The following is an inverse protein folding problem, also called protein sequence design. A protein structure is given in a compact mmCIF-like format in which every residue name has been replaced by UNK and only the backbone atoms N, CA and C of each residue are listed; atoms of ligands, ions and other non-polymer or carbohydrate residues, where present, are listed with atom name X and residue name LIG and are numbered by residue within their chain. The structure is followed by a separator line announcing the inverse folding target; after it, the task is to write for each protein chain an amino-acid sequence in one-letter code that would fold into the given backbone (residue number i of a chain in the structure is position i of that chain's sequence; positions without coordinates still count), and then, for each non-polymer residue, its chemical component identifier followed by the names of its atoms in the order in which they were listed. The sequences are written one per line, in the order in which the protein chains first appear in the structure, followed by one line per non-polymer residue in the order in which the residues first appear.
data_IF_388545046414
#
_entry.id   IF_388545046414
#
_cell.length_a   1.000
_cell.length_b   1.000
_cell.length_c   1.000
_cell.angle_alpha   90.00
_cell.angle_beta   90.00
_cell.angle_gamma   90.00
#
_symmetry.space_group_name_H-M   'P 1'
#
loop_
_entity.id
_entity.type
_entity.pdbx_description
1 polymer ?
#
# COMPACT_ATOMS: atom_id res chain seq x y z
N UNK A 1 -34.77 19.27 21.92
CA UNK A 1 -34.56 18.46 22.87
C UNK A 1 -33.17 18.06 22.78
N UNK A 2 -32.73 17.67 23.83
CA UNK A 2 -31.46 17.95 24.53
C UNK A 2 -30.85 16.45 24.55
N UNK A 3 -29.73 15.80 23.41
CA UNK A 3 -28.86 14.36 24.12
C UNK A 3 -27.58 14.79 23.98
N UNK A 4 -26.85 15.41 25.62
CA UNK A 4 -26.00 15.59 26.08
C UNK A 4 -25.93 13.97 26.60
N UNK A 5 -24.18 13.30 26.00
CA UNK A 5 -24.46 12.00 26.32
C UNK A 5 -23.28 11.38 26.31
N UNK A 6 -21.99 11.83 25.53
CA UNK A 6 -20.71 11.52 25.67
C UNK A 6 -20.08 11.37 27.03
N UNK A 7 -19.95 10.34 27.70
CA UNK A 7 -19.06 9.56 28.66
C UNK A 7 -17.65 9.73 28.00
N UNK A 8 -16.99 10.82 28.51
CA UNK A 8 -15.34 11.05 28.58
C UNK A 8 -14.71 9.86 29.66
N UNK A 9 -14.54 9.07 28.73
CA UNK A 9 -13.03 8.05 29.35
C UNK A 9 -12.05 8.95 29.74
N UNK A 10 -12.15 9.11 30.81
CA UNK A 10 -11.10 9.78 31.63
C UNK A 10 -9.87 9.07 30.84
N UNK A 11 -8.65 10.31 30.63
CA UNK A 11 -7.02 9.93 30.37
C UNK A 11 -6.56 10.01 31.45
N UNK A 12 -5.71 9.23 31.67
CA UNK A 12 -4.81 9.34 32.89
C UNK A 12 -3.91 10.50 32.40
N UNK A 13 -3.50 11.38 32.96
CA UNK A 13 -1.98 12.29 32.84
C UNK A 13 -1.14 11.71 32.62
N UNK A 14 -0.02 12.17 31.19
CA UNK A 14 0.86 11.62 31.15
C UNK A 14 1.73 11.76 31.81
N UNK A 15 2.10 10.46 32.47
CA UNK A 15 3.14 9.84 33.61
C UNK A 15 3.78 10.00 33.35
N UNK A 16 4.73 10.83 33.97
CA UNK A 16 6.62 11.26 33.66
C UNK A 16 7.16 9.89 33.32
N UNK A 17 8.13 9.90 31.84
CA UNK A 17 8.16 8.98 31.27
C UNK A 17 9.55 8.37 32.22
N UNK A 18 9.63 6.96 32.68
CA UNK A 18 10.53 6.86 33.95
C UNK A 18 12.08 6.83 33.46
N UNK A 19 12.95 7.67 34.29
CA UNK A 19 14.15 8.13 34.01
C UNK A 19 15.29 7.65 32.51
N UNK A 20 14.85 6.05 32.87
CA UNK A 20 14.87 4.88 31.62
C UNK A 20 14.94 5.91 30.07
N UNK A 21 13.67 5.53 29.98
CA UNK A 21 12.76 5.69 29.19
C UNK A 21 13.28 7.53 28.63
N UNK A 22 13.00 8.42 29.06
CA UNK A 22 13.74 10.02 29.17
C UNK A 22 14.97 9.85 28.34
N UNK A 23 15.53 8.70 28.93
CA UNK A 23 17.22 8.57 28.29
C UNK A 23 17.38 8.26 26.98
N UNK A 24 16.84 6.98 26.93
CA UNK A 24 16.72 6.14 25.57
C UNK A 24 16.08 6.88 24.66
N UNK A 25 14.49 8.34 24.68
CA UNK A 25 14.51 8.99 23.18
C UNK A 25 15.45 10.21 23.47
N UNK A 26 16.05 10.75 24.43
CA UNK A 26 17.33 11.48 24.46
C UNK A 26 17.97 10.97 23.32
N UNK A 27 18.43 10.06 23.75
CA UNK A 27 19.94 9.39 22.45
C UNK A 27 18.83 9.13 21.34
N UNK A 28 17.98 9.07 21.16
CA UNK A 28 17.69 8.74 19.87
C UNK A 28 17.41 10.05 18.99
N UNK A 29 17.04 11.26 19.70
CA UNK A 29 17.12 12.69 19.02
C UNK A 29 18.36 13.17 18.92
N UNK A 30 19.60 12.84 20.05
CA UNK A 30 21.19 12.78 19.49
C UNK A 30 21.41 12.03 18.37
N UNK A 31 20.90 11.09 18.47
CA UNK A 31 21.63 9.95 17.31
C UNK A 31 20.82 10.76 15.78
N UNK A 32 19.55 11.44 15.60
CA UNK A 32 19.01 11.89 14.58
C UNK A 32 19.68 13.12 14.55
N UNK A 33 20.02 14.06 15.28
CA UNK A 33 20.71 15.27 15.34
C UNK A 33 22.07 15.01 14.71
N UNK A 34 22.93 13.93 14.89
CA UNK A 34 23.77 13.80 14.26
C UNK A 34 24.12 13.16 12.79
N UNK A 35 23.27 12.91 12.41
CA UNK A 35 23.04 12.43 11.02
C UNK A 35 23.72 13.43 9.76
N UNK A 36 24.55 12.88 8.56
CA UNK A 36 25.26 13.46 7.89
C UNK A 36 23.60 14.49 6.72
N UNK A 37 24.87 15.86 6.59
CA UNK A 37 23.37 16.62 6.18
C UNK A 37 23.26 16.18 4.70
N UNK A 38 23.82 15.56 4.32
CA UNK A 38 23.15 14.66 3.09
C UNK A 38 21.85 13.90 3.20
N UNK A 39 22.14 12.87 4.08
CA UNK A 39 20.90 12.14 4.91
C UNK A 39 20.12 13.24 5.69
N UNK A 40 19.98 13.91 6.04
CA UNK A 40 18.96 14.98 6.56
C UNK A 40 18.64 15.64 5.99
N UNK A 41 18.59 15.89 4.17
CA UNK A 41 18.44 16.40 3.22
C UNK A 41 17.39 15.67 2.76
N UNK A 42 17.74 14.68 2.41
CA UNK A 42 16.71 12.97 1.93
C UNK A 42 15.95 13.14 2.88
N UNK A 43 16.19 13.28 3.92
CA UNK A 43 14.66 12.66 4.83
C UNK A 43 14.12 13.68 5.07
N UNK A 44 14.57 14.91 4.95
CA UNK A 44 13.38 16.08 4.96
C UNK A 44 12.60 16.34 3.79
N UNK A 45 13.44 16.17 2.42
CA UNK A 45 12.85 16.01 1.66
C UNK A 45 11.39 14.66 0.94
N UNK A 46 11.58 13.96 1.75
CA UNK A 46 10.79 12.73 2.03
C UNK A 46 9.75 13.03 3.46
N UNK A 47 9.60 13.88 3.34
CA UNK A 47 8.99 14.15 5.06
C UNK A 47 8.71 13.25 6.02
N UNK A 48 10.08 12.65 6.64
CA UNK A 48 10.42 12.17 7.37
C UNK A 48 10.39 13.25 8.85
N UNK A 49 9.42 12.77 9.92
CA UNK A 49 9.02 13.19 10.74
C UNK A 49 9.97 12.43 12.30
N UNK A 50 10.73 13.34 12.42
CA UNK A 50 11.74 13.25 13.88
C UNK A 50 11.10 12.61 15.36
N UNK A 51 10.61 13.18 15.72
CA UNK A 51 9.53 12.83 16.77
C UNK A 51 8.70 11.71 17.13
N UNK A 52 7.97 11.50 16.24
CA UNK A 52 7.33 10.06 16.41
C UNK A 52 8.47 8.78 16.42
N UNK A 53 9.61 9.22 14.79
CA UNK A 53 10.21 8.20 15.21
C UNK A 53 11.47 7.80 16.27
N UNK A 54 11.48 8.84 16.97
CA UNK A 54 12.42 8.61 18.15
C UNK A 54 11.47 7.93 19.01
N UNK A 55 10.53 8.12 18.99
CA UNK A 55 9.15 7.37 20.18
C UNK A 55 9.37 5.90 19.49
N UNK A 56 9.56 5.69 18.45
CA UNK A 56 9.63 4.29 17.85
C UNK A 56 11.18 3.65 18.63
N UNK A 57 12.16 4.71 17.96
CA UNK A 57 13.33 3.91 18.38
C UNK A 57 13.48 3.95 19.75
N UNK A 58 12.92 4.65 20.59
CA UNK A 58 13.18 3.93 21.69
C UNK A 58 12.12 3.59 22.48
N UNK A 59 10.76 3.34 22.64
CA UNK A 59 10.36 1.76 22.52
C UNK A 59 11.15 0.36 21.79
N UNK A 60 11.65 0.38 20.76
CA UNK A 60 12.38 -0.49 20.28
C UNK A 60 13.76 -0.59 21.18
N UNK A 61 14.38 0.46 21.69
CA UNK A 61 15.47 0.19 22.42
C UNK A 61 15.06 -0.21 23.69
N UNK A 62 14.13 0.20 24.65
CA UNK A 62 13.66 -0.24 25.80
C UNK A 62 13.35 -1.54 25.96
N UNK A 63 12.37 -1.88 24.88
CA UNK A 63 11.64 -3.38 24.46
C UNK A 63 11.87 -4.65 24.22
N UNK A 64 13.22 -4.13 23.02
CA UNK A 64 13.79 -5.33 21.99
C UNK A 64 13.15 -5.46 20.84
N UNK A 65 13.63 -5.74 20.03
CA UNK A 65 12.62 -6.56 18.91
C UNK A 65 12.25 -7.95 19.57
N UNK A 66 10.98 -7.71 19.06
CA UNK A 66 10.00 -9.12 18.79
C UNK A 66 8.80 -9.34 17.99
N UNK A 67 8.76 -10.03 16.63
CA UNK A 67 8.02 -9.68 15.56
C UNK A 67 7.12 -10.30 16.27
N UNK A 68 6.58 -11.07 17.26
CA UNK A 68 5.25 -11.01 18.04
C UNK A 68 4.49 -9.81 18.65
N UNK A 69 5.16 -8.70 18.92
CA UNK A 69 4.48 -7.96 18.99
C UNK A 69 3.55 -7.39 18.02
N UNK A 70 3.75 -7.74 16.59
CA UNK A 70 3.09 -7.30 15.50
C UNK A 70 1.52 -8.20 15.56
N UNK A 71 1.71 -9.45 16.27
CA UNK A 71 0.45 -10.25 16.59
C UNK A 71 -0.92 -9.70 16.84
N UNK A 72 -1.81 -9.33 16.95
CA UNK A 72 -3.27 -8.98 17.39
C UNK A 72 -3.47 -10.18 18.44
N UNK A 73 -3.35 -9.17 19.36
CA UNK A 73 -3.68 -10.04 20.75
C UNK A 73 -5.71 -10.30 20.26
N UNK A 74 -6.44 -9.92 20.07
CA UNK A 74 -7.86 -9.83 19.96
C UNK A 74 -7.61 -11.35 19.52
N UNK A 75 -9.03 -12.10 19.53
CA UNK A 75 -9.25 -12.97 18.91
C UNK A 75 -9.80 -12.91 17.59
N UNK A 76 -9.62 -13.23 16.41
CA UNK A 76 -9.65 -13.46 14.93
C UNK A 76 -11.24 -13.98 14.42
N UNK A 77 -12.33 -13.61 14.20
CA UNK A 77 -12.95 -14.17 13.16
C UNK A 77 -13.22 -14.24 11.64
N UNK A 78 -13.80 -15.10 11.07
CA UNK A 78 -14.01 -15.37 9.47
C UNK A 78 -14.78 -14.07 9.54
N UNK A 79 -14.98 -13.48 8.17
CA UNK A 79 -16.23 -12.73 7.66
C UNK A 79 -17.21 -13.29 7.78
N UNK A 80 -18.10 -12.84 7.73
CA UNK A 80 -19.58 -13.42 7.60
C UNK A 80 -19.41 -13.71 6.17
N UNK A 81 -20.09 -14.43 5.51
CA UNK A 81 -20.13 -14.94 3.88
C UNK A 81 -21.26 -13.81 3.58
N UNK A 82 -21.92 -13.15 3.96
CA UNK A 82 -22.73 -11.54 3.04
C UNK A 82 -21.88 -10.65 3.02
N UNK A 83 -20.59 -10.61 3.89
CA UNK A 83 -19.86 -9.58 3.70
C UNK A 83 -18.92 -9.26 2.41
N UNK A 84 -18.47 -10.51 2.16
CA UNK A 84 -18.10 -10.38 0.59
C UNK A 84 -19.10 -10.84 -0.06
N UNK A 85 -18.82 -9.50 -0.84
CA UNK A 85 -19.96 -9.90 -2.46
C UNK A 85 -18.87 -10.10 -3.82
N UNK A 86 -19.57 -11.11 -4.84
CA UNK A 86 -18.74 -11.35 -5.80
C UNK A 86 -18.78 -10.30 -7.01
N UNK A 87 -17.97 -9.63 -7.59
CA UNK A 87 -18.25 -9.06 -8.92
C UNK A 87 -19.34 -10.15 -10.03
N UNK A 88 -20.35 -9.17 -10.50
CA UNK A 88 -21.30 -9.85 -11.18
C UNK A 88 -20.71 -10.57 -12.71
N UNK A 89 -21.61 -11.45 -12.80
CA UNK A 89 -20.62 -12.09 -14.31
C UNK A 89 -21.05 -10.99 -15.58
N UNK A 90 -19.93 -11.39 -16.32
CA UNK A 90 -19.34 -10.18 -17.40
C UNK A 90 -20.79 -10.76 -18.34
N UNK A 91 -21.54 -11.51 -18.53
CA UNK A 91 -22.78 -11.56 -19.43
C UNK A 91 -24.12 -10.92 -18.61
N UNK A 92 -24.11 -10.99 -17.41
CA UNK A 92 -24.94 -10.43 -16.51
C UNK A 92 -25.69 -8.92 -17.07
N UNK A 93 -26.58 -8.08 -16.65
CA UNK A 93 -27.58 -7.55 -17.51
C UNK A 93 -26.89 -6.29 -15.97
N UNK A 94 -26.90 -7.29 -14.83
CA UNK A 94 -26.27 -6.19 -13.72
C UNK A 94 -24.40 -5.55 -13.95
N UNK A 95 -23.74 -6.34 -14.65
CA UNK A 95 -22.41 -6.43 -14.64
C UNK A 95 -21.89 -4.87 -16.02
N UNK A 96 -22.97 -5.18 -16.89
CA UNK A 96 -23.12 -3.86 -18.04
C UNK A 96 -22.94 -2.41 -17.74
N UNK A 97 -24.48 -2.70 -16.63
CA UNK A 97 -24.58 -1.23 -16.17
C UNK A 97 -23.78 -0.95 -15.11
N UNK A 98 -22.90 -1.70 -14.59
CA UNK A 98 -21.62 -0.99 -13.74
C UNK A 98 -20.38 -0.86 -14.36
N UNK A 99 -20.20 -1.78 -15.56
CA UNK A 99 -19.33 -1.01 -16.45
C UNK A 99 -19.71 0.39 -17.13
N UNK A 100 -20.59 0.62 -17.20
CA UNK A 100 -21.59 2.22 -17.80
C UNK A 100 -21.43 3.22 -16.91
N UNK A 101 -21.73 2.32 -15.45
CA UNK A 101 -21.30 3.69 -14.09
C UNK A 101 -20.38 4.25 -14.20
N UNK A 102 -19.02 2.92 -14.10
CA UNK A 102 -18.13 3.20 -13.63
C UNK A 102 -16.87 4.13 -14.83
N UNK A 103 -17.24 3.84 -16.46
CA UNK A 103 -16.94 4.51 -18.09
C UNK A 103 -17.42 5.78 -17.57
N UNK A 104 -19.05 6.36 -17.17
CA UNK A 104 -19.27 7.76 -16.89
C UNK A 104 -18.40 8.54 -16.28
N UNK A 105 -17.82 7.66 -14.88
CA UNK A 105 -17.00 8.25 -13.50
C UNK A 105 -15.59 8.80 -14.04
N UNK A 106 -14.74 7.61 -15.25
CA UNK A 106 -13.98 8.02 -16.07
C UNK A 106 -14.16 9.11 -17.00
N UNK A 107 -14.88 9.07 -17.92
CA UNK A 107 -15.35 10.33 -19.01
C UNK A 107 -15.32 11.84 -17.93
N UNK A 108 -16.07 11.16 -16.73
CA UNK A 108 -16.47 12.78 -16.02
C UNK A 108 -14.98 13.46 -15.11
N UNK A 109 -13.72 12.57 -15.63
CA UNK A 109 -12.85 13.06 -14.90
C UNK A 109 -12.57 12.64 -13.23
N UNK A 110 -13.73 12.04 -12.90
CA UNK A 110 -13.85 11.41 -11.65
C UNK A 110 -12.64 10.60 -11.15
N UNK A 111 -12.16 10.04 -11.85
CA UNK A 111 -11.35 8.85 -11.75
C UNK A 111 -9.70 8.85 -11.84
N UNK A 112 -8.68 8.45 -11.07
CA UNK A 112 -7.51 8.53 -11.05
C UNK A 112 -6.75 7.28 -10.88
N UNK A 113 -5.53 7.24 -11.34
CA UNK A 113 -4.55 5.90 -10.97
C UNK A 113 -3.40 6.03 -10.10
N UNK A 114 -3.44 5.27 -9.61
CA UNK A 114 -1.86 5.60 -8.48
C UNK A 114 -1.20 3.90 -8.57
N UNK A 115 -0.45 4.13 -9.44
CA UNK A 115 1.03 2.85 -9.32
C UNK A 115 1.81 2.78 -8.22
N UNK A 116 1.73 1.78 -6.93
CA UNK A 116 2.68 1.44 -6.29
C UNK A 116 3.79 0.85 -6.70
N UNK A 117 4.80 1.97 -6.94
CA UNK A 117 6.10 1.79 -6.86
C UNK A 117 7.38 1.74 -6.39
N UNK A 118 7.28 1.98 -5.09
CA UNK A 118 8.24 1.69 -4.35
C UNK A 118 9.52 0.82 -4.20
N UNK A 119 8.82 -0.16 -4.51
CA UNK A 119 9.66 -1.45 -4.45
C UNK A 119 10.98 -1.87 -5.16
N UNK A 120 12.07 -2.16 -4.81
CA UNK A 120 12.95 -2.59 -5.50
C UNK A 120 12.82 -4.53 -5.40
N UNK A 121 13.02 -5.24 -6.45
CA UNK A 121 12.98 -6.37 -7.20
C UNK A 121 14.24 -7.07 -6.54
N UNK A 122 14.74 -7.35 -5.68
CA UNK A 122 16.23 -8.10 -4.84
C UNK A 122 16.15 -9.05 -5.54
N UNK A 123 15.36 -10.19 -5.97
CA UNK A 123 15.61 -11.23 -6.45
C UNK A 123 15.65 -11.28 -7.86
N UNK A 124 15.12 -9.99 -8.37
CA UNK A 124 15.72 -9.88 -9.62
C UNK A 124 17.34 -9.04 -9.75
N UNK A 125 17.88 -9.24 -9.09
CA UNK A 125 19.11 -8.38 -9.05
C UNK A 125 19.53 -6.93 -8.97
N UNK A 126 18.12 -6.56 -7.82
CA UNK A 126 18.10 -5.15 -6.87
C UNK A 126 17.65 -3.55 -8.00
N UNK A 127 17.07 -4.10 -9.25
CA UNK A 127 16.28 -3.52 -10.33
C UNK A 127 14.99 -2.73 -9.58
N UNK A 128 15.27 -1.76 -10.18
CA UNK A 128 13.29 -1.37 -9.58
C UNK A 128 12.10 -2.33 -10.07
N UNK A 129 10.64 -2.61 -9.61
CA UNK A 129 10.07 -4.06 -9.78
C UNK A 129 9.27 -3.52 -10.88
N UNK A 130 9.11 -1.83 -11.18
CA UNK A 130 8.39 -1.61 -12.26
C UNK A 130 8.61 -1.86 -13.30
N UNK A 131 10.41 -1.79 -13.53
CA UNK A 131 11.45 -1.48 -14.77
C UNK A 131 11.52 -2.85 -15.32
N UNK A 132 11.34 -3.90 -14.23
CA UNK A 132 11.48 -6.03 -14.98
C UNK A 132 10.52 -5.53 -16.29
N UNK A 133 11.40 -6.50 -17.08
CA UNK A 133 10.26 -6.86 -18.36
C UNK A 133 9.42 -8.21 -17.86
N UNK A 134 8.16 -8.10 -17.77
CA UNK A 134 7.37 -8.95 -17.69
C UNK A 134 6.94 -9.82 -18.51
N UNK A 135 7.01 -9.11 -19.94
CA UNK A 135 6.82 -10.14 -21.46
C UNK A 135 6.66 -9.43 -22.74
N UNK A 136 7.29 -10.20 -23.65
CA UNK A 136 7.23 -9.32 -25.05
C UNK A 136 7.79 -7.87 -24.77
N UNK A 137 9.22 -8.08 -24.50
CA UNK A 137 9.47 -6.57 -24.25
C UNK A 137 9.03 -5.53 -23.21
N UNK A 138 7.86 -5.75 -22.98
CA UNK A 138 6.94 -4.83 -21.83
C UNK A 138 7.23 -5.10 -20.72
N UNK A 139 8.08 -3.70 -19.57
CA UNK A 139 7.86 -3.30 -18.21
C UNK A 139 6.44 -4.15 -17.80
N UNK A 140 6.53 -3.97 -16.47
CA UNK A 140 5.05 -4.45 -15.43
C UNK A 140 4.95 -2.35 -15.41
N UNK A 141 5.69 -1.59 -15.58
CA UNK A 141 4.99 -0.33 -15.88
C UNK A 141 4.64 0.33 -16.58
N UNK A 142 5.40 -0.57 -17.91
CA UNK A 142 4.32 -0.08 -19.48
C UNK A 142 3.41 -0.80 -19.49
N UNK A 143 3.28 -1.63 -18.78
CA UNK A 143 1.80 -2.41 -19.15
C UNK A 143 0.87 -1.56 -18.26
N UNK A 144 0.88 -1.25 -16.92
CA UNK A 144 -0.13 -0.50 -16.53
C UNK A 144 0.01 0.44 -16.66
N UNK A 145 0.70 1.31 -17.31
CA UNK A 145 0.39 3.01 -17.66
C UNK A 145 -0.70 2.76 -18.71
N UNK A 146 -0.22 1.57 -19.68
CA UNK A 146 -1.06 1.74 -21.53
C UNK A 146 -2.16 1.33 -20.73
N UNK A 147 -2.44 0.27 -19.66
CA UNK A 147 -3.96 -0.51 -19.63
C UNK A 147 -4.69 0.51 -18.96
N UNK A 148 -4.10 1.89 -18.01
CA UNK A 148 -4.96 2.55 -17.49
C UNK A 148 -5.18 3.67 -18.89
N UNK A 149 -4.00 3.95 -19.70
CA UNK A 149 -4.72 5.45 -20.65
C UNK A 149 -5.81 4.67 -21.77
N UNK A 150 -5.35 3.59 -21.76
CA UNK A 150 -6.63 2.97 -22.81
C UNK A 150 -7.71 2.78 -22.45
N UNK A 151 -8.44 1.86 -21.31
CA UNK A 151 -9.27 2.13 -20.26
C UNK A 151 -10.08 3.38 -20.21
N UNK A 152 -9.24 4.61 -19.96
CA UNK A 152 -9.91 6.05 -19.53
C UNK A 152 -9.50 6.74 -21.23
N UNK A 153 -9.54 6.27 -22.22
CA UNK A 153 -8.71 7.32 -23.35
C UNK A 153 -7.99 8.35 -22.70
N UNK A 154 -7.51 8.06 -22.07
CA UNK A 154 -6.84 9.11 -21.39
C UNK A 154 -6.97 10.82 -20.64
N UNK A 155 -8.52 10.16 -20.17
CA UNK A 155 -9.23 10.87 -18.88
C UNK A 155 -9.02 10.61 -17.58
N UNK A 156 -8.19 9.61 -17.05
CA UNK A 156 -7.71 9.31 -15.47
C UNK A 156 -6.49 9.37 -15.83
N UNK A 157 -6.09 10.78 -14.89
CA UNK A 157 -4.49 10.67 -14.55
C UNK A 157 -3.90 9.39 -13.86
N UNK A 158 -2.75 9.40 -14.30
CA UNK A 158 -1.84 8.06 -13.48
C UNK A 158 -0.92 8.39 -12.48
N UNK A 159 -0.24 8.69 -11.47
CA UNK A 159 0.30 8.86 -10.40
C UNK A 159 1.43 7.60 -10.52
N UNK A 160 2.77 7.39 -10.52
CA UNK A 160 3.17 6.69 -10.10
C UNK A 160 4.16 6.68 -8.23
N UNK A 161 3.55 6.24 -7.23
CA UNK A 161 4.78 6.19 -6.07
C UNK A 161 5.37 5.50 -5.90
N UNK A 162 6.81 6.41 -5.99
CA UNK A 162 8.13 5.89 -6.31
C UNK A 162 8.81 6.26 -4.29
N UNK A 163 9.57 5.54 -4.07
CA UNK A 163 11.01 6.00 -3.50
C UNK A 163 11.71 6.38 -3.79
N UNK A 164 12.73 6.88 -2.61
CA UNK A 164 13.73 7.42 -3.06
C UNK A 164 15.05 6.85 -3.37
N UNK A 165 14.86 5.69 -3.47
CA UNK A 165 15.86 4.42 -3.92
C UNK A 165 15.15 3.91 -5.75
N UNK A 166 13.59 4.15 -6.09
CA UNK A 166 13.14 3.75 -7.54
C UNK A 166 12.84 5.16 -8.43
N UNK A 167 12.55 6.30 -7.85
CA UNK A 167 12.42 7.55 -8.25
C UNK A 167 13.07 7.72 -9.46
N UNK A 168 14.81 7.78 -9.36
CA UNK A 168 15.97 8.09 -10.55
C UNK A 168 15.78 7.20 -11.92
N UNK A 169 15.25 5.93 -10.99
CA UNK A 169 15.57 4.62 -12.54
C UNK A 169 14.26 4.66 -12.97
N UNK A 170 13.10 5.00 -12.27
CA UNK A 170 11.97 4.80 -13.11
C UNK A 170 11.63 6.06 -13.82
N UNK A 171 12.32 7.40 -13.43
CA UNK A 171 12.13 8.75 -14.64
C UNK A 171 13.03 8.33 -15.53
N UNK A 172 14.65 7.66 -15.91
CA UNK A 172 15.17 7.12 -17.00
C UNK A 172 14.40 6.11 -17.66
N UNK A 173 13.44 5.01 -17.27
CA UNK A 173 13.14 3.92 -17.82
C UNK A 173 11.90 4.81 -18.68
N UNK A 174 11.09 5.54 -17.83
CA UNK A 174 9.59 6.21 -18.34
C UNK A 174 10.19 6.96 -19.65
N UNK A 175 11.33 7.85 -19.28
CA UNK A 175 11.82 8.16 -20.65
C UNK A 175 12.75 7.43 -22.09
N UNK A 176 13.14 5.98 -21.90
CA UNK A 176 13.22 4.94 -22.57
C UNK A 176 12.29 4.88 -23.20
N UNK A 177 10.88 4.85 -22.39
CA UNK A 177 9.44 4.24 -23.20
C UNK A 177 8.73 5.32 -23.90
N UNK A 178 8.93 6.93 -24.01
CA UNK A 178 8.55 7.78 -24.07
C UNK A 178 7.45 8.35 -23.23
N UNK A 179 7.06 7.49 -22.31
CA UNK A 179 5.63 7.94 -21.05
C UNK A 179 6.12 9.00 -20.52
N UNK A 180 6.95 9.38 -20.35
CA UNK A 180 7.37 10.91 -19.20
C UNK A 180 5.93 11.65 -19.01
N UNK A 181 5.21 12.38 -20.13
CA UNK A 181 4.50 13.02 -20.34
C UNK A 181 3.06 12.32 -20.22
N UNK A 182 3.14 11.23 -19.35
CA UNK A 182 2.06 10.18 -19.40
C UNK A 182 1.29 10.19 -18.18
N UNK A 183 2.94 10.29 -17.10
CA UNK A 183 2.54 9.87 -15.76
C UNK A 183 2.49 11.12 -14.75
N UNK A 184 1.96 11.46 -14.02
CA UNK A 184 2.84 12.20 -12.48
C UNK A 184 3.65 11.29 -11.32
N UNK A 185 4.39 11.57 -10.91
CA UNK A 185 5.32 11.23 -9.62
C UNK A 185 4.95 11.62 -8.55
N UNK A 186 5.02 11.17 -7.48
CA UNK A 186 5.85 11.37 -5.90
C UNK A 186 6.02 10.54 -5.50
N UNK A 187 7.20 10.51 -4.06
CA UNK A 187 7.60 9.72 -3.49
C UNK A 187 7.15 9.42 -2.08
N UNK A 188 6.79 8.12 -1.68
CA UNK A 188 6.91 7.64 -0.41
C UNK A 188 7.93 8.61 0.58
N UNK A 189 7.84 8.06 2.21
CA UNK A 189 8.73 9.07 3.08
C UNK A 189 9.80 8.19 2.92
N UNK A 190 11.09 8.63 3.86
CA UNK A 190 11.77 7.84 3.94
C UNK A 190 12.37 7.90 5.77
N UNK A 191 13.34 6.68 6.32
CA UNK A 191 13.18 7.10 7.00
C UNK A 191 14.88 5.74 7.62
N UNK A 192 15.51 6.41 8.78
CA UNK A 192 16.70 5.58 9.31
C UNK A 192 16.32 4.35 9.59
N UNK A 193 17.35 3.06 8.85
CA UNK A 193 17.16 1.87 9.44
C UNK A 193 17.89 1.95 11.43
N UNK A 194 17.08 1.08 11.85
CA UNK A 194 17.66 0.66 13.38
C UNK A 194 18.63 -0.21 13.19
N UNK A 195 19.22 -0.59 14.22
CA UNK A 195 20.11 -2.24 15.15
C UNK A 195 18.78 -2.36 15.51
N UNK A 196 19.05 -4.17 16.13
CA UNK A 196 17.94 -4.80 17.28
C UNK A 196 18.00 -3.81 17.96
N UNK A 197 18.70 -2.99 18.81
CA UNK A 197 19.17 -2.53 20.05
C UNK A 197 18.28 -0.81 19.70
N UNK A 198 18.04 -0.44 18.85
CA UNK A 198 17.26 0.65 18.46
C UNK A 198 17.94 1.60 18.36
N UNK A 199 19.68 1.74 17.86
CA UNK A 199 20.86 2.69 17.78
C UNK A 199 20.48 2.96 15.94
N UNK A 200 21.16 3.73 15.70
CA UNK A 200 21.10 4.05 14.00
C UNK A 200 21.71 3.20 13.47
N UNK A 201 21.70 2.46 12.28
CA UNK A 201 22.25 1.42 11.71
C UNK A 201 23.07 2.47 11.02
N UNK A 202 24.50 2.28 10.52
CA UNK A 202 25.44 2.73 10.20
C UNK A 202 26.00 1.46 8.71
N UNK A 203 25.88 1.87 7.60
CA UNK A 203 26.73 0.89 6.55
C UNK A 203 27.89 2.14 6.11
N UNK A 204 29.50 1.13 6.41
CA UNK A 204 30.16 2.17 5.72
C UNK A 204 30.71 3.83 5.97
N UNK A 205 30.30 4.15 7.35
CA UNK A 205 30.05 5.53 8.34
C UNK A 205 28.70 6.39 7.47
N UNK A 206 27.51 5.52 6.79
CA UNK A 206 26.64 6.31 6.46
C UNK A 206 25.58 5.48 7.25
N UNK A 207 24.09 6.50 7.36
CA UNK A 207 23.05 5.72 7.81
C UNK A 207 22.29 5.25 6.40
N UNK A 208 22.33 3.90 7.36
CA UNK A 208 21.03 3.11 5.90
C UNK A 208 19.69 3.94 6.15
N UNK A 209 19.42 3.91 4.83
CA UNK A 209 18.12 4.49 4.71
C UNK A 209 16.57 3.45 4.51
N UNK A 210 15.63 3.52 4.99
CA UNK A 210 14.42 2.86 3.57
C UNK A 210 13.36 3.89 3.52
N UNK A 211 12.14 2.94 2.45
CA UNK A 211 11.08 3.48 2.73
C UNK A 211 9.91 2.83 3.66
N UNK A 212 8.88 3.51 4.02
CA UNK A 212 7.91 3.03 5.22
C UNK A 212 6.62 2.42 4.98
N UNK A 213 7.13 1.80 3.21
CA UNK A 213 6.15 1.24 2.75
C UNK A 213 4.87 2.16 2.22
N UNK A 214 3.48 1.06 1.77
CA UNK A 214 2.60 1.85 1.35
C UNK A 214 1.48 2.72 2.28
N UNK A 215 1.73 2.64 3.01
CA UNK A 215 0.80 3.38 4.25
C UNK A 215 1.02 5.15 3.81
N UNK A 216 2.11 5.11 3.74
CA UNK A 216 2.33 6.51 3.53
C UNK A 216 1.46 6.94 2.45
N UNK A 217 0.92 6.73 1.42
CA UNK A 217 0.31 7.09 0.22
C UNK A 217 -1.17 8.53 0.69
N UNK A 218 -1.68 8.31 1.40
CA UNK A 218 -2.48 9.23 2.02
C UNK A 218 -1.71 11.16 2.00
N UNK A 219 -0.46 10.41 3.08
CA UNK A 219 0.19 11.86 3.48
C UNK A 219 0.97 12.06 2.06
N UNK A 220 1.68 11.22 1.64
CA UNK A 220 2.46 11.66 0.60
C UNK A 220 1.74 12.06 -0.51
N UNK A 221 1.02 11.38 -1.16
CA UNK A 221 -0.14 12.19 -2.68
C UNK A 221 -0.51 13.77 -1.63
N UNK A 222 -1.05 13.78 -0.37
CA UNK A 222 -1.45 15.59 -0.23
C UNK A 222 -0.36 15.94 -0.18
N UNK A 223 0.70 15.52 0.62
CA UNK A 223 2.11 16.63 0.67
C UNK A 223 2.60 16.91 -1.18
N UNK A 224 2.38 16.10 -1.85
CA UNK A 224 3.29 16.61 -2.97
C UNK A 224 2.11 17.56 -3.63
N UNK A 225 0.95 17.84 -3.27
CA UNK A 225 0.13 18.87 -4.24
C UNK A 225 -0.59 18.00 -4.96
N UNK A 226 -0.32 16.92 -5.65
CA UNK A 226 -0.99 16.02 -6.27
C UNK A 226 -2.23 16.07 -6.08
N UNK A 227 -3.24 15.70 -4.58
CA UNK A 227 -3.94 15.11 -4.27
C UNK A 227 -5.36 16.92 -4.64
N UNK A 228 -4.46 17.68 -3.96
CA UNK A 228 -5.40 19.27 -3.78
C UNK A 228 -5.42 19.66 -5.56
N UNK A 229 -4.93 19.08 -6.25
CA UNK A 229 -5.09 19.66 -7.75
C UNK A 229 -5.91 18.07 -8.25
N UNK A 230 -6.18 16.85 -7.94
CA UNK A 230 -7.14 16.37 -8.36
C UNK A 230 -8.20 16.78 -8.29
N UNK A 231 -8.24 16.75 -7.01
CA UNK A 231 -9.70 17.68 -5.96
C UNK A 231 -10.09 18.89 -7.12
N UNK A 232 -9.70 19.61 -6.72
CA UNK A 232 -9.97 21.17 -7.69
C UNK A 232 -10.27 20.83 -8.97
N UNK A 233 -9.67 20.31 -9.39
CA UNK A 233 -10.16 19.47 -10.64
C UNK A 233 -11.36 18.35 -10.97
N UNK A 234 -11.74 18.20 -9.45
CA UNK A 234 -13.09 17.33 -9.91
C UNK A 234 -13.17 15.81 -9.14
N UNK A 235 -11.70 15.44 -9.38
CA UNK A 235 -11.26 14.20 -9.13
C UNK A 235 -12.33 13.34 -7.58
N UNK A 236 -12.77 12.47 -7.48
CA UNK A 236 -13.26 11.55 -6.38
C UNK A 236 -12.37 10.33 -6.34
N UNK A 237 -12.52 9.35 -7.13
CA UNK A 237 -11.95 8.57 -7.19
C UNK A 237 -10.28 7.73 -7.46
N UNK A 238 -10.01 7.31 -6.50
CA UNK A 238 -8.63 6.86 -6.74
C UNK A 238 -8.42 5.38 -6.83
N UNK A 239 -8.26 4.37 -7.82
CA UNK A 239 -7.74 3.12 -8.08
C UNK A 239 -6.31 3.19 -7.63
N UNK A 240 -5.60 2.27 -6.90
CA UNK A 240 -4.81 1.83 -6.65
C UNK A 240 -4.26 0.23 -6.46
N UNK A 241 -2.97 0.11 -7.03
CA UNK A 241 -2.92 -1.05 -7.53
C UNK A 241 -0.92 -1.17 -7.30
N UNK A 242 -0.10 -2.50 -6.52
CA UNK A 242 1.09 -2.60 -6.85
C UNK A 242 1.34 -3.19 -8.36
N UNK A 243 2.44 -2.20 -9.09
CA UNK A 243 3.14 -2.62 -10.25
C UNK A 243 3.22 -3.96 -10.43
N UNK A 244 3.35 -5.04 -9.42
CA UNK A 244 4.11 -6.14 -9.96
C UNK A 244 2.80 -6.85 -10.25
N UNK A 245 1.45 -6.58 -9.78
CA UNK A 245 0.17 -6.97 -9.97
C UNK A 245 -0.59 -6.71 -11.65
N UNK A 246 0.12 -7.23 -11.99
CA UNK A 246 -0.54 -6.40 -13.99
C UNK A 246 -2.11 -7.45 -14.03
N UNK A 247 -2.60 -7.68 -13.35
CA UNK A 247 -4.13 -8.24 -13.10
C UNK A 247 -4.98 -6.90 -12.67
N UNK A 248 -4.42 -6.26 -11.71
CA UNK A 248 -5.18 -5.23 -11.53
C UNK A 248 -5.00 -3.87 -12.00
N UNK A 249 -5.67 -3.05 -12.47
CA UNK A 249 -6.10 -1.91 -13.09
C UNK A 249 -6.98 -1.29 -13.21
N UNK A 250 -7.09 -0.35 -13.86
CA UNK A 250 -8.83 0.59 -14.04
C UNK A 250 -9.32 -0.20 -14.41
N UNK A 251 -10.50 -0.68 -13.91
CA UNK A 251 -11.57 -1.25 -14.33
C UNK A 251 -12.95 -0.58 -13.95
N UNK A 252 -13.95 -0.83 -14.93
CA UNK A 252 -15.32 0.30 -15.14
C UNK A 252 -16.06 -0.70 -14.38
N UNK A 253 -16.02 -1.42 -14.56
CA UNK A 253 -17.06 -2.88 -13.22
C UNK A 253 -16.60 -2.47 -12.43
N UNK A 254 -15.33 -2.65 -11.91
CA UNK A 254 -15.18 -2.73 -10.30
C UNK A 254 -15.15 -1.05 -9.69
N UNK A 255 -15.59 -0.04 -10.92
CA UNK A 255 -15.73 1.11 -10.31
C UNK A 255 -17.24 1.47 -10.21
N UNK A 256 -17.83 1.00 -11.54
CA UNK A 256 -19.29 0.79 -10.97
C UNK A 256 -20.30 0.38 -9.42
N UNK A 257 -19.32 -0.74 -9.72
CA UNK A 257 -19.29 -1.64 -8.71
C UNK A 257 -19.50 -1.21 -6.95
N UNK A 258 -17.87 -0.41 -6.91
CA UNK A 258 -17.92 0.57 -5.80
C UNK A 258 -18.58 2.01 -5.50
N UNK A 259 -19.35 2.47 -6.76
CA UNK A 259 -19.81 3.62 -6.77
C UNK A 259 -21.60 3.49 -5.84
N UNK A 260 -22.09 1.88 -6.57
CA UNK A 260 -23.46 1.55 -6.12
C UNK A 260 -23.14 0.92 -4.65
N UNK A 261 -21.83 1.03 -4.17
CA UNK A 261 -22.19 0.87 -2.44
C UNK A 261 -22.06 1.82 -1.98
N UNK A 262 -21.17 2.94 -2.41
CA UNK A 262 -21.47 4.40 -1.93
C UNK A 262 -20.15 4.19 -0.90
N UNK A 263 -19.46 3.29 -0.62
CA UNK A 263 -18.52 3.06 0.36
C UNK A 263 -17.21 3.51 0.45
N UNK A 264 -16.64 4.44 1.49
CA UNK A 264 -15.45 5.25 1.09
C UNK A 264 -14.17 4.47 0.42
N UNK A 265 -14.07 3.24 0.94
CA UNK A 265 -13.15 2.46 0.26
C UNK A 265 -13.83 0.52 -0.54
N UNK A 266 -12.96 0.17 -1.04
CA UNK A 266 -13.07 -0.91 -1.68
C UNK A 266 -11.83 -1.81 -1.40
N UNK A 267 -11.98 -2.99 -0.91
CA UNK A 267 -10.73 -3.82 -1.27
C UNK A 267 -11.09 -5.05 -2.32
N UNK A 268 -10.49 -5.03 -3.08
CA UNK A 268 -10.63 -6.64 -4.31
C UNK A 268 -9.93 -7.53 -3.11
N UNK A 269 -10.26 -8.89 -3.24
CA UNK A 269 -10.36 -9.89 -2.80
C UNK A 269 -10.22 -11.25 -3.56
N UNK A 270 -9.38 -12.58 -3.45
CA UNK A 270 -9.74 -13.33 -4.56
C UNK A 270 -9.84 -14.45 -3.69
N UNK A 271 -9.50 -15.75 -4.90
CA UNK A 271 -9.78 -17.06 -3.85
C UNK A 271 -8.36 -17.48 -3.50
N UNK A 272 -8.10 -17.75 -1.60
CA UNK A 272 -7.13 -18.09 -1.38
C UNK A 272 -6.41 -19.85 -2.20
N UNK A 273 -5.41 -19.75 -3.10
CA UNK A 273 -4.56 -21.03 -3.42
C UNK A 273 -4.12 -21.24 -2.56
N UNK A 274 -3.36 -22.88 -2.56
CA UNK A 274 -2.50 -23.49 -1.80
C UNK A 274 -1.36 -22.79 -1.86
N UNK A 275 -0.15 -22.59 -0.90
CA UNK A 275 0.65 -21.31 -0.57
C UNK A 275 0.55 -19.84 -0.77
N UNK A 276 -0.34 -19.59 -0.98
CA UNK A 276 -0.40 -17.65 -0.76
C UNK A 276 -0.04 -17.54 0.65
N UNK A 277 0.72 -16.59 0.93
CA UNK A 277 1.24 -16.08 1.94
C UNK A 277 0.87 -14.46 1.57
N UNK A 278 0.20 -13.61 2.91
CA UNK A 278 -0.01 -12.42 3.03
C UNK A 278 -1.67 -12.09 3.67
N UNK A 279 -1.67 -10.87 3.68
CA UNK A 279 -2.99 -10.47 3.98
C UNK A 279 -4.64 -11.11 4.12
N UNK A 280 -5.32 -11.28 4.75
CA UNK A 280 -6.84 -11.88 4.83
C UNK A 280 -7.82 -10.65 5.40
N UNK A 281 -9.02 -10.24 4.69
CA UNK A 281 -10.67 -10.05 5.74
C UNK A 281 -10.65 -11.11 6.63
N UNK A 282 -10.75 -10.60 8.34
CA UNK A 282 -10.78 -10.95 9.18
C UNK A 282 -11.60 -10.00 9.99
N UNK A 283 -12.39 -10.32 11.33
CA UNK A 283 -13.29 -9.93 11.91
C UNK A 283 -12.52 -9.49 13.37
N UNK A 284 -12.13 -8.27 13.56
CA UNK A 284 -11.13 -7.95 14.75
C UNK A 284 -12.05 -6.73 15.65
N UNK A 285 -12.30 -7.43 17.00
CA UNK A 285 -13.01 -6.48 17.64
C UNK A 285 -14.35 -5.71 17.33
N UNK A 286 -14.92 -7.13 16.62
CA UNK A 286 -16.90 -6.84 15.85
C UNK A 286 -16.28 -6.08 14.36
N UNK A 287 -15.50 -5.41 14.11
CA UNK A 287 -15.23 -4.42 12.55
C UNK A 287 -14.25 -5.54 11.58
N UNK A 288 -14.63 -5.85 10.57
CA UNK A 288 -14.09 -6.10 9.15
C UNK A 288 -13.32 -5.34 8.54
N UNK A 289 -11.96 -6.14 8.90
CA UNK A 289 -10.31 -5.26 8.16
C UNK A 289 -9.58 -6.64 7.67
N UNK A 290 -8.22 -5.82 7.16
CA UNK A 290 -7.69 -6.56 6.95
C UNK A 290 -6.54 -6.99 7.91
N UNK A 291 -6.20 -8.48 8.43
CA UNK A 291 -4.74 -8.72 8.62
C UNK A 291 -4.26 -9.72 8.12
N UNK A 292 -2.69 -8.61 7.65
CA UNK A 292 -1.95 -9.22 7.17
C UNK A 292 -1.34 -10.92 7.97
N UNK A 293 -0.49 -11.56 6.94
CA UNK A 293 -0.15 -12.83 7.71
C UNK A 293 0.56 -12.75 8.85
N UNK A 294 1.61 -12.05 8.98
CA UNK A 294 2.61 -11.45 10.69
C UNK A 294 1.65 -11.21 11.78
N UNK A 295 0.37 -10.34 11.23
CA UNK A 295 -0.41 -9.66 12.60
C UNK A 295 -1.49 -11.26 13.44
N UNK A 296 -1.44 -12.41 12.26
CA UNK A 296 -2.51 -13.45 12.74
C UNK A 296 -2.12 -13.96 14.09
N UNK A 297 -3.06 -14.26 14.82
CA UNK A 297 -2.53 -14.64 16.52
C UNK A 297 -2.30 -16.09 15.91
N UNK A 298 -1.14 -17.25 16.90
CA UNK A 298 -1.35 -18.58 16.44
C UNK A 298 -1.89 -19.40 16.73
N UNK A 299 -2.99 -18.69 17.89
CA UNK A 299 -4.14 -19.80 18.11
C UNK A 299 -5.37 -19.55 16.95
N UNK A 300 -4.99 -18.77 15.58
CA UNK A 300 -6.39 -18.70 14.01
C UNK A 300 -5.88 -19.33 13.10
N UNK A 301 -6.20 -20.67 12.42
CA UNK A 301 -6.06 -21.16 11.58
C UNK A 301 -6.39 -20.13 10.24
N UNK A 302 -5.48 -19.75 9.58
CA UNK A 302 -5.72 -18.79 8.58
C UNK A 302 -6.58 -19.52 7.12
N UNK A 303 -6.76 -20.78 7.28
CA UNK A 303 -7.34 -21.73 6.27
C UNK A 303 -8.65 -21.53 6.26
N UNK A 304 -9.45 -20.83 7.49
CA UNK A 304 -10.27 -20.49 7.91
C UNK A 304 -10.84 -19.31 7.01
N UNK A 305 -10.35 -18.78 6.24
CA UNK A 305 -10.81 -17.50 5.15
C UNK A 305 -10.14 -18.06 3.96
N UNK A 306 -11.45 -18.54 2.99
CA UNK A 306 -11.40 -18.86 1.69
C UNK A 306 -11.06 -17.65 0.68
N UNK A 307 -10.35 -16.38 1.06
CA UNK A 307 -10.27 -15.56 0.43
C UNK A 307 -9.05 -15.10 0.97
N UNK A 308 -8.33 -13.92 -0.02
CA UNK A 308 -7.09 -13.52 0.03
C UNK A 308 -6.93 -11.89 -0.20
N UNK A 309 -6.16 -10.87 0.51
CA UNK A 309 -5.96 -9.68 0.18
C UNK A 309 -5.09 -9.84 -0.99
N UNK A 310 -5.84 -9.00 -2.16
CA UNK A 310 -4.84 -8.67 -3.25
C UNK A 310 -3.96 -7.28 -3.75
N UNK A 311 -4.09 -6.39 -2.38
CA UNK A 311 -3.75 -4.89 -2.04
C UNK A 311 -3.73 -4.27 -3.35
N UNK A 312 -5.29 -4.40 -3.79
CA UNK A 312 -5.43 -3.32 -4.89
C UNK A 312 -7.28 -2.79 -4.03
N UNK A 313 -7.12 -1.39 -4.34
CA UNK A 313 -8.65 -0.97 -4.03
C UNK A 313 -8.64 0.12 -4.55
N UNK A 314 -10.19 1.09 -4.80
CA UNK A 314 -10.69 1.57 -5.12
C UNK A 314 -10.87 2.59 -3.91
N UNK A 315 -10.79 4.14 -3.74
CA UNK A 315 -10.90 5.35 -2.68
C UNK A 315 -11.50 6.03 -2.86
N UNK A 316 -12.57 6.56 -2.11
CA UNK A 316 -12.85 8.24 -2.19
C UNK A 316 -11.27 9.10 -1.32
N UNK A 317 -11.08 9.96 -2.57
CA UNK A 317 -10.07 10.81 -2.78
C UNK A 317 -10.09 11.65 -1.20
N UNK A 318 -11.32 12.06 -0.70
CA UNK A 318 -11.52 12.75 0.77
C UNK A 318 -10.79 11.76 1.63
N UNK A 319 -10.42 10.19 1.70
CA UNK A 319 -10.06 9.86 2.64
C UNK A 319 -8.36 10.17 3.10
N UNK A 320 -7.96 10.68 1.82
CA UNK A 320 -6.51 11.15 1.79
C UNK A 320 -6.29 12.90 2.18
N UNK A 321 -7.26 12.99 2.51
CA UNK A 321 -7.22 14.98 2.79
C UNK A 321 -7.27 15.16 4.49
N UNK A 322 -6.94 13.64 5.15
CA UNK A 322 -6.92 13.66 6.34
C UNK A 322 -5.63 12.77 6.85
N UNK A 323 -4.85 12.73 8.14
CA UNK A 323 -4.45 11.80 8.86
C UNK A 323 -5.05 10.60 9.42
N UNK A 324 -4.62 9.36 9.23
CA UNK A 324 -4.85 8.47 9.38
C UNK A 324 -4.06 8.11 10.76
N UNK A 325 -4.25 7.14 12.22
CA UNK A 325 -3.10 7.15 12.77
C UNK A 325 -3.01 5.93 12.65
N UNK A 326 -1.84 5.50 11.67
CA UNK A 326 -1.89 3.72 11.36
C UNK A 326 -0.73 3.57 12.54
N UNK A 327 -0.71 2.28 12.73
CA UNK A 327 0.11 1.37 13.43
C UNK A 327 1.43 1.33 12.47
N UNK A 328 2.39 1.54 13.38
CA UNK A 328 4.19 1.08 13.07
C UNK A 328 4.29 -0.77 12.94
N UNK A 329 4.38 -1.55 12.13
CA UNK A 329 4.72 -2.65 12.53
C UNK A 329 6.65 -2.36 12.05
N UNK A 330 7.26 -3.02 13.54
CA UNK A 330 8.48 -3.57 13.24
C UNK A 330 8.79 -4.80 12.35
N UNK A 331 10.17 -4.82 11.37
CA UNK A 331 10.15 -5.70 10.47
C UNK A 331 11.50 -5.61 10.62
N UNK A 332 11.85 -7.09 10.65
CA UNK A 332 13.38 -7.02 10.43
C UNK A 332 13.71 -7.62 9.13
N UNK A 333 15.37 -6.70 8.47
CA UNK A 333 15.40 -6.94 7.20
C UNK A 333 17.08 -6.95 7.59
N UNK A 334 17.43 -7.39 6.29
CA UNK A 334 19.38 -7.41 5.66
C UNK A 334 19.64 -6.55 5.27
N UNK A 335 20.51 -6.20 5.74
CA UNK A 335 21.55 -5.07 5.13
C UNK A 335 23.06 -5.18 5.11
N UNK A 336 23.37 -6.10 3.76
CA UNK A 336 24.29 -7.37 3.73
C UNK A 336 24.36 -8.16 4.54
N UNK A 337 24.73 -8.70 5.41
CA UNK A 337 25.11 -9.45 6.60
C UNK A 337 24.44 -9.04 7.70
N UNK A 338 24.04 -7.64 7.67
CA UNK A 338 23.53 -7.45 9.03
C UNK A 338 22.31 -7.03 9.30
N UNK A 339 21.74 -7.65 10.38
CA UNK A 339 20.42 -7.34 11.26
C UNK A 339 19.64 -5.55 10.94
N UNK A 340 18.75 -5.30 10.48
CA UNK A 340 18.34 -4.12 10.51
C UNK A 340 16.65 -4.14 10.76
N UNK A 341 16.16 -3.29 11.64
CA UNK A 341 14.79 -2.96 11.74
C UNK A 341 14.21 -2.06 11.40
N UNK A 342 13.15 -1.94 10.34
CA UNK A 342 12.42 -0.64 9.87
C UNK A 342 11.01 -1.10 10.20
N UNK A 343 10.38 0.13 9.70
CA UNK A 343 9.35 0.27 10.80
C UNK A 343 7.82 0.46 9.58
N UNK A 344 7.14 -0.36 9.50
CA UNK A 344 6.49 -0.22 7.98
C UNK A 344 5.01 0.03 8.51
N UNK A 345 4.26 0.82 7.54
CA UNK A 345 2.87 1.07 7.35
C UNK A 345 2.11 0.53 6.26
N UNK A 346 0.77 -0.13 6.55
CA UNK A 346 -0.16 -0.43 5.24
C UNK A 346 -1.25 0.24 5.18
N UNK A 347 -1.04 0.53 4.07
CA UNK A 347 -2.41 1.40 3.77
C UNK A 347 -4.04 0.68 3.25
N UNK A 348 -3.46 -0.63 3.52
CA UNK A 348 -4.65 -1.67 3.64
C UNK A 348 -5.89 -1.39 5.21
N UNK A 349 -4.61 -0.46 6.19
CA UNK A 349 -5.34 -0.51 7.23
C UNK A 349 -6.17 0.79 8.06
N UNK A 350 -6.60 1.65 6.29
CA UNK A 350 -7.67 2.57 6.48
C UNK A 350 -9.21 1.66 6.80
N UNK A 351 -8.93 0.55 6.06
CA UNK A 351 -10.06 -0.45 6.74
C UNK A 351 -10.68 -0.39 8.48
N UNK A 352 -10.00 -0.30 8.97
CA UNK A 352 -9.63 -0.19 10.36
C UNK A 352 -10.80 0.92 11.20
N UNK A 353 -10.73 1.80 10.05
CA UNK A 353 -11.21 3.44 10.44
C UNK A 353 -12.51 3.47 9.50
N UNK A 354 -12.53 3.13 8.78
CA UNK A 354 -13.90 3.39 7.03
C UNK A 354 -14.40 1.92 6.95
N UNK A 355 -15.94 2.41 6.84
CA UNK A 355 -16.73 1.06 6.40
C UNK A 355 -15.92 0.56 5.00
N UNK A 356 -14.98 -0.53 4.29
CA UNK A 356 -15.09 -0.99 3.54
C UNK A 356 -15.99 -1.52 3.04
N UNK A 357 -16.03 -1.54 1.77
CA UNK A 357 -16.63 -2.77 0.16
C UNK A 357 -15.34 -3.88 0.46
N UNK A 358 -16.56 -4.94 0.21
CA UNK A 358 -15.30 -6.40 0.30
C UNK A 358 -15.88 -6.74 -1.06
N UNK A 359 -14.97 -6.44 -2.33
CA UNK A 359 -15.28 -7.62 -3.33
C UNK A 359 -14.58 -8.63 -3.67
N UNK A 360 -14.90 -9.40 -3.57
CA UNK A 360 -14.56 -10.80 -4.94
C UNK A 360 -14.30 -11.06 -6.18
N UNK A 361 -12.81 -10.70 -6.60
CA UNK A 361 -13.07 -10.59 -8.06
C UNK A 361 -12.17 -11.68 -8.82
N UNK A 362 -12.27 -11.95 -9.88
CA UNK A 362 -11.61 -13.52 -10.69
C UNK A 362 -10.14 -13.23 -10.22
N UNK A 363 -9.51 -15.12 -9.55
CA UNK A 363 -8.22 -15.24 -9.10
C UNK A 363 -7.58 -15.32 -10.58
N UNK A 364 -8.18 -16.37 -11.74
CA UNK A 364 -7.57 -16.91 -12.93
C UNK A 364 -7.60 -16.19 -13.77
N UNK A 365 -7.30 -16.98 -15.13
CA UNK A 365 -7.99 -16.79 -16.21
C UNK A 365 -7.90 -15.07 -16.87
N UNK A 366 -8.35 -14.79 -18.30
CA UNK A 366 -8.20 -13.46 -19.23
C UNK A 366 -8.74 -12.37 -18.18
N UNK A 367 -9.09 -12.77 -17.12
CA UNK A 367 -9.94 -11.80 -16.69
C UNK A 367 -9.24 -11.55 -14.81
N UNK A 368 -8.29 -12.71 -14.72
CA UNK A 368 -7.71 -12.32 -13.21
C UNK A 368 -7.34 -10.60 -13.22
N UNK A 369 -7.64 -10.57 -11.85
CA UNK A 369 -7.02 -9.33 -11.40
C UNK A 369 -6.26 -9.53 -10.31
N UNK A 370 -5.70 -10.66 -10.35
CA UNK A 370 -4.19 -11.20 -9.36
C UNK A 370 -3.44 -11.83 -9.81
N UNK A 371 -2.18 -11.14 -10.55
CA UNK A 371 -1.22 -12.14 -11.21
C UNK A 371 0.40 -11.12 -10.38
N UNK A 372 0.48 -11.68 -9.35
CA UNK A 372 1.86 -10.85 -9.07
C UNK A 372 2.70 -11.68 -9.45
N UNK A 373 3.99 -10.83 -9.55
CA UNK A 373 5.18 -11.83 -10.13
C UNK A 373 6.09 -11.24 -8.84
N UNK A 374 6.62 -12.49 -8.30
CA UNK A 374 7.47 -12.50 -7.11
C UNK A 374 8.99 -13.02 -7.05
N UNK A 375 8.86 -13.93 -7.90
CA UNK A 375 10.52 -14.57 -8.60
C UNK A 375 10.47 -14.27 -9.96
N UNK A 376 11.70 -14.06 -10.93
CA UNK A 376 12.11 -14.44 -11.90
C UNK A 376 11.16 -15.90 -12.47
N UNK A 377 11.06 -17.00 -12.22
CA UNK A 377 10.48 -18.15 -12.09
C UNK A 377 8.80 -17.91 -12.66
N UNK A 378 8.44 -16.96 -11.70
CA UNK A 378 6.77 -17.03 -12.27
C UNK A 378 6.48 -16.01 -13.82
N UNK A 379 7.62 -15.34 -14.15
CA UNK A 379 7.68 -14.68 -15.45
C UNK A 379 7.32 -16.13 -16.83
N UNK A 380 7.97 -17.60 -16.50
CA UNK A 380 8.29 -18.45 -17.64
C UNK A 380 6.84 -18.91 -17.04
N UNK A 381 6.77 -19.53 -15.98
CA UNK A 381 5.37 -19.88 -15.26
C UNK A 381 4.09 -19.35 -16.04
N UNK A 382 4.10 -18.13 -15.50
CA UNK A 382 2.55 -17.47 -15.82
C UNK A 382 2.70 -16.70 -17.07
N UNK A 383 4.03 -16.94 -18.39
CA UNK A 383 4.09 -15.89 -19.23
C UNK A 383 2.57 -16.05 -20.13
N UNK A 384 1.86 -16.83 -20.53
CA UNK A 384 1.03 -16.97 -21.32
C UNK A 384 -0.48 -16.09 -20.48
N UNK A 385 -0.35 -16.18 -19.14
CA UNK A 385 -1.84 -15.30 -18.35
C UNK A 385 -1.10 -13.73 -18.71
N UNK A 386 0.16 -13.63 -18.36
CA UNK A 386 1.18 -12.19 -18.57
C UNK A 386 0.57 -11.75 -19.49
N UNK A 387 0.96 -12.21 -21.05
CA UNK A 387 0.70 -12.13 -22.28
C UNK A 387 -0.63 -11.95 -22.85
N UNK A 388 -1.52 -12.60 -22.26
CA UNK A 388 -3.29 -12.13 -22.04
C UNK A 388 -3.74 -11.15 -21.50
N UNK A 389 -2.81 -10.62 -20.83
CA UNK A 389 -3.71 -9.40 -19.81
C UNK A 389 -2.57 -8.58 -20.38
N UNK A 390 -1.39 -8.55 -21.08
CA UNK A 390 -1.19 -7.29 -22.01
C UNK A 390 -1.86 -6.97 -22.79
N UNK A 391 -1.99 -8.29 -23.73
CA UNK A 391 -2.85 -8.00 -24.70
C UNK A 391 -4.44 -7.42 -24.91
N UNK A 392 -5.25 -7.49 -23.54
CA UNK A 392 -6.58 -7.48 -23.22
C UNK A 392 -6.12 -5.83 -23.16
N UNK A 393 -5.20 -5.09 -23.43
CA UNK A 393 -5.02 -3.46 -23.31
C UNK A 393 -3.72 -3.67 -24.27
N UNK A 394 -3.66 -3.96 -25.29
CA UNK A 394 -2.46 -3.64 -26.57
C UNK A 394 -3.62 -3.13 -27.72
#
# INVERSE_FOLDING_TARGET
MDLAGTRARGGAPPGRLCAFAEAVYRRAMLDLARLPDDARAVLARHGFAELPFAELAARLAREGFDPERNRLRQPLEPPPPQAIETLPDESSDEYRRLVDAGGEAIAAGRVGVVILNGGMATRFGGVVKGTVVAARGRSFLDGKIRQARRVSGGAAPVWLMNSFATAAATARHLEDLGLSGAVRTFEQFAAPRLTERGELLLVEGRPSLYAPGHGDLPDAFRRSGELARFRAAGGRLLVVSNVDNLGAGLDPAVLGWHLARGRPMTVELVDKLPGDVGGMPAVVGGRLTIVEAFRIPRSFDPDRIPVFNTNTFVFEAALFERSWPFEWFAVRKNVGDRPAIQFERLVGQLADWVEAAWLRVPRTGPRSRFLPVKVPEDLTLRGSEIEALLDRFA
#
